data_IF_286175881231
#
_entry.id   IF_286175881231
#
_cell.length_a   1.000
_cell.length_b   1.000
_cell.length_c   1.000
_cell.angle_alpha   90.00
_cell.angle_beta   90.00
_cell.angle_gamma   90.00
#
_symmetry.space_group_name_H-M   'P 1'
#
loop_
_entity.id
_entity.type
_entity.pdbx_description
1 polymer ?
#
# COMPACT_ATOMS: atom_id res chain seq x y z
N UNK A 1 19.30 4.24 -18.88
CA UNK A 1 18.29 2.95 -18.39
C UNK A 1 16.53 3.99 -18.35
N UNK A 2 15.84 4.21 -19.00
CA UNK A 2 14.42 5.16 -19.58
C UNK A 2 13.21 4.77 -18.37
N UNK A 3 13.82 5.76 -17.31
CA UNK A 3 12.52 6.35 -16.46
C UNK A 3 11.11 5.07 -16.70
N UNK A 4 10.87 5.46 -17.88
CA UNK A 4 10.12 4.49 -18.74
C UNK A 4 9.46 2.82 -18.34
N UNK A 5 10.53 2.24 -18.08
CA UNK A 5 10.70 0.81 -17.83
C UNK A 5 10.67 0.60 -16.43
N UNK A 6 10.77 1.17 -15.41
CA UNK A 6 10.67 0.99 -14.18
C UNK A 6 9.73 1.54 -13.79
N UNK A 7 8.43 2.18 -14.08
CA UNK A 7 7.10 2.37 -14.56
C UNK A 7 6.17 1.69 -14.82
N UNK A 8 6.74 0.95 -15.87
CA UNK A 8 6.21 -0.26 -16.53
C UNK A 8 5.84 -1.80 -15.40
N UNK A 9 7.17 -1.60 -15.17
CA UNK A 9 7.07 -2.99 -14.25
C UNK A 9 6.85 -2.59 -12.77
N UNK A 10 6.38 -1.46 -12.25
CA UNK A 10 5.61 -1.19 -10.86
C UNK A 10 4.04 -1.09 -11.19
N UNK A 11 3.97 -0.97 -12.75
CA UNK A 11 2.31 -1.02 -12.65
C UNK A 11 1.98 -2.11 -12.71
N UNK A 12 2.64 -3.20 -13.86
CA UNK A 12 2.33 -4.12 -13.91
C UNK A 12 2.24 -5.11 -12.57
N UNK A 13 3.20 -4.80 -11.79
CA UNK A 13 3.02 -5.66 -10.02
C UNK A 13 1.80 -5.14 -9.64
N UNK A 14 1.06 -4.09 -9.46
CA UNK A 14 -0.18 -4.04 -8.80
C UNK A 14 -1.02 -4.32 -9.42
N UNK A 15 -0.80 -4.53 -10.64
CA UNK A 15 -2.23 -5.24 -11.72
C UNK A 15 -2.52 -6.33 -11.25
N UNK A 16 -1.64 -7.37 -11.02
CA UNK A 16 -1.58 -8.62 -10.96
C UNK A 16 -1.91 -9.18 -9.71
N UNK A 17 -3.42 -9.50 -9.13
CA UNK A 17 -4.06 -10.28 -8.51
C UNK A 17 -5.22 -9.61 -7.51
N UNK A 18 -5.98 -9.70 -8.03
CA UNK A 18 -7.72 -9.96 -6.99
C UNK A 18 -8.28 -10.78 -7.09
N UNK A 19 -8.31 -11.82 -6.28
CA UNK A 19 -9.01 -12.96 -6.08
C UNK A 19 -10.64 -12.55 -5.87
N UNK A 20 -11.16 -12.34 -6.65
CA UNK A 20 -12.99 -12.33 -6.29
C UNK A 20 -13.86 -13.82 -6.08
N UNK A 21 -14.37 -13.60 -4.72
CA UNK A 21 -15.29 -14.36 -4.87
C UNK A 21 -14.69 -15.78 -4.20
N UNK A 22 -15.91 -16.66 -3.39
CA UNK A 22 -17.17 -16.54 -2.98
C UNK A 22 -17.21 -16.74 -1.48
N UNK A 23 -19.15 -16.27 -1.54
CA UNK A 23 -19.99 -17.45 -0.38
C UNK A 23 -20.77 -18.11 -1.25
N UNK A 24 -21.47 -19.15 -0.45
CA UNK A 24 -22.65 -19.59 -0.77
C UNK A 24 -22.54 -21.19 -0.51
N UNK A 25 -23.05 -21.66 0.37
CA UNK A 25 -24.19 -23.27 -0.17
C UNK A 25 -24.64 -23.24 1.87
N UNK A 26 -26.32 -23.72 1.27
CA UNK A 26 -26.79 -23.85 2.77
C UNK A 26 -27.28 -25.54 2.97
N UNK A 27 -27.85 -25.52 4.15
CA UNK A 27 -29.07 -26.75 4.51
C UNK A 27 -28.31 -27.71 5.56
N UNK A 28 -29.67 -27.62 6.79
CA UNK A 28 -29.30 -29.43 7.85
C UNK A 28 -30.52 -29.74 7.28
N UNK A 29 -30.77 -31.02 7.71
CA UNK A 29 -31.28 -31.50 9.15
C UNK A 29 -31.06 -32.44 9.43
N UNK A 30 -30.75 -32.93 10.88
CA UNK A 30 -31.44 -34.12 11.95
C UNK A 30 -30.24 -35.22 11.69
N UNK A 31 -29.92 -36.15 12.78
CA UNK A 31 -29.94 -37.11 13.89
C UNK A 31 -29.84 -37.39 14.76
N UNK A 32 -30.04 -38.43 15.30
CA UNK A 32 -30.86 -38.60 17.18
C UNK A 32 -29.18 -39.04 18.04
N UNK A 33 -29.40 -38.62 19.29
CA UNK A 33 -29.13 -39.10 20.57
C UNK A 33 -27.54 -39.36 21.24
N UNK A 34 -27.73 -39.43 22.64
CA UNK A 34 -26.60 -39.56 23.61
C UNK A 34 -26.01 -38.42 24.07
N UNK A 35 -26.01 -37.93 24.98
CA UNK A 35 -25.43 -38.36 26.19
C UNK A 35 -23.79 -37.93 26.47
N UNK A 36 -23.72 -36.36 26.54
CA UNK A 36 -21.66 -36.10 27.29
C UNK A 36 -22.33 -34.23 26.59
N UNK A 37 -21.88 -33.76 27.73
CA UNK A 37 -21.92 -32.46 27.79
C UNK A 37 -19.88 -31.91 27.04
N UNK A 38 -20.04 -31.98 25.83
CA UNK A 38 -18.82 -31.91 25.37
C UNK A 38 -18.73 -30.28 25.48
N UNK A 39 -17.65 -29.64 26.21
CA UNK A 39 -17.09 -28.60 26.01
C UNK A 39 -16.77 -28.47 24.72
N UNK A 40 -17.47 -27.49 23.57
CA UNK A 40 -17.15 -27.56 22.23
C UNK A 40 -16.28 -26.07 22.75
N UNK A 41 -15.12 -25.92 22.71
CA UNK A 41 -13.88 -25.14 22.75
C UNK A 41 -14.38 -24.79 21.32
N UNK A 42 -15.40 -23.56 21.32
CA UNK A 42 -15.64 -22.68 19.70
C UNK A 42 -13.76 -22.10 19.52
N UNK A 43 -12.93 -22.53 18.52
CA UNK A 43 -12.42 -22.02 18.28
C UNK A 43 -12.19 -20.40 17.63
N UNK A 44 -11.21 -19.63 18.69
CA UNK A 44 -11.55 -18.39 18.41
C UNK A 44 -11.23 -18.35 16.95
N UNK A 45 -11.60 -17.65 15.72
CA UNK A 45 -10.77 -17.48 14.34
C UNK A 45 -9.52 -16.55 14.87
N UNK A 46 -8.87 -16.75 14.46
CA UNK A 46 -7.45 -16.01 14.30
C UNK A 46 -7.28 -15.16 13.03
N UNK A 47 -7.46 -14.26 13.70
CA UNK A 47 -7.40 -12.68 12.78
C UNK A 47 -6.04 -12.74 12.03
N UNK A 48 -6.15 -13.21 10.30
CA UNK A 48 -4.86 -13.00 9.97
C UNK A 48 -4.40 -11.78 10.17
N UNK A 49 -2.88 -11.85 10.27
CA UNK A 49 -2.26 -10.09 10.19
C UNK A 49 -2.47 -9.75 8.76
N UNK A 50 -2.45 -8.08 8.85
CA UNK A 50 -2.64 -7.30 7.84
C UNK A 50 -1.70 -7.40 7.07
N UNK A 51 -1.67 -7.40 5.66
CA UNK A 51 -0.28 -7.48 4.59
C UNK A 51 0.24 -6.43 4.67
N UNK A 52 1.80 -5.63 4.71
CA UNK A 52 1.91 -4.53 4.71
C UNK A 52 2.62 -4.22 3.27
N UNK A 53 2.85 -3.12 3.00
CA UNK A 53 2.64 -2.41 1.79
C UNK A 53 3.77 -1.12 2.07
N UNK A 54 5.00 -1.34 1.09
CA UNK A 54 5.76 0.03 1.16
C UNK A 54 5.16 0.78 0.23
N UNK A 55 5.17 2.54 0.54
CA UNK A 55 4.65 3.35 -0.01
C UNK A 55 6.00 4.59 -0.71
N UNK A 56 6.12 4.08 -1.98
CA UNK A 56 7.07 4.47 -2.77
C UNK A 56 7.11 5.68 -3.50
N UNK A 57 7.93 6.93 -3.41
CA UNK A 57 7.69 8.02 -4.80
C UNK A 57 8.57 7.72 -5.90
N UNK A 58 8.39 8.10 -7.07
CA UNK A 58 9.50 7.69 -8.52
C UNK A 58 9.52 8.99 -8.89
N UNK A 59 11.30 8.99 -9.26
CA UNK A 59 11.76 10.48 -9.83
C UNK A 59 11.00 10.86 -11.19
N UNK A 60 11.03 11.67 -11.37
CA UNK A 60 10.66 12.53 -12.52
C UNK A 60 11.60 13.80 -12.68
N UNK A 61 11.76 14.11 -14.11
CA UNK A 61 12.55 15.38 -14.33
C UNK A 61 11.62 16.54 -14.32
N UNK A 62 10.46 17.47 -13.94
CA UNK A 62 9.69 18.55 -13.53
C UNK A 62 9.33 18.90 -12.30
N UNK A 63 9.15 17.81 -11.37
CA UNK A 63 8.87 18.00 -10.02
C UNK A 63 9.63 18.78 -9.53
N UNK A 64 9.52 19.42 -8.65
CA UNK A 64 11.05 20.47 -8.16
C UNK A 64 10.91 19.80 -6.45
N UNK A 65 12.26 19.79 -6.04
CA UNK A 65 12.79 19.14 -4.84
C UNK A 65 12.07 19.26 -3.92
N UNK A 66 11.74 20.47 -3.52
CA UNK A 66 10.99 21.32 -2.62
C UNK A 66 9.64 20.29 -2.38
N UNK A 67 8.89 20.63 -3.70
CA UNK A 67 7.85 19.55 -3.53
C UNK A 67 7.57 18.69 -3.01
N UNK A 68 8.94 18.09 -3.47
CA UNK A 68 8.86 16.14 -3.07
C UNK A 68 9.11 16.54 -1.30
N UNK A 69 10.47 17.01 -0.96
CA UNK A 69 10.19 17.51 0.74
C UNK A 69 8.88 17.57 1.60
N UNK A 70 8.56 19.09 0.61
CA UNK A 70 7.05 19.01 1.36
C UNK A 70 5.98 17.92 1.34
N UNK A 71 5.64 16.92 0.53
CA UNK A 71 5.02 15.90 0.08
C UNK A 71 5.78 14.71 1.43
N UNK A 72 6.70 14.76 1.56
CA UNK A 72 7.58 13.54 2.05
C UNK A 72 6.73 13.95 4.15
N UNK A 73 7.20 15.45 4.18
CA UNK A 73 6.73 15.77 5.53
C UNK A 73 5.12 15.79 6.17
N UNK A 74 4.49 16.28 4.92
CA UNK A 74 2.95 16.30 4.86
C UNK A 74 2.24 15.28 5.36
N UNK A 75 2.73 13.86 4.66
CA UNK A 75 2.03 12.96 4.43
C UNK A 75 2.58 11.94 4.64
N UNK A 76 3.61 11.93 5.10
CA UNK A 76 4.11 10.76 5.74
C UNK A 76 5.27 11.07 7.27
N UNK A 77 4.34 12.27 7.90
CA UNK A 77 4.98 12.73 9.33
C UNK A 77 6.40 12.51 9.53
N UNK A 78 7.61 12.54 8.43
CA UNK A 78 8.61 12.87 8.22
C UNK A 78 9.42 13.74 8.68
N UNK A 79 10.57 14.01 9.38
CA UNK A 79 11.09 15.21 9.64
C UNK A 79 11.80 15.84 8.79
N UNK A 80 12.11 16.63 8.36
CA UNK A 80 12.70 17.84 7.28
C UNK A 80 13.93 17.27 6.95
N UNK A 81 14.86 16.85 7.66
CA UNK A 81 16.14 15.39 7.39
C UNK A 81 15.85 14.62 6.85
N UNK A 82 14.69 14.11 7.48
CA UNK A 82 14.44 12.41 6.75
C UNK A 82 13.73 12.49 5.22
N UNK A 83 13.12 13.80 5.32
CA UNK A 83 12.29 14.20 4.24
C UNK A 83 12.89 14.49 2.97
N UNK A 84 14.31 15.55 3.40
CA UNK A 84 15.42 15.36 2.32
C UNK A 84 15.97 14.52 1.91
N UNK A 85 16.41 13.46 2.81
CA UNK A 85 17.31 12.41 2.46
C UNK A 85 16.22 11.49 1.53
N UNK A 86 14.97 11.33 1.74
CA UNK A 86 14.46 10.47 0.74
C UNK A 86 14.34 10.69 -0.35
N UNK A 87 14.12 12.37 -0.59
CA UNK A 87 13.71 13.02 -1.59
C UNK A 87 15.25 12.56 -2.17
N UNK A 88 16.20 12.88 -1.90
CA UNK A 88 17.61 12.65 -2.65
C UNK A 88 17.74 11.48 -3.17
N UNK A 89 17.41 10.47 -2.65
CA UNK A 89 17.30 9.02 -2.86
C UNK A 89 16.38 8.86 -4.13
N UNK A 90 15.39 9.42 -4.15
CA UNK A 90 14.39 9.32 -5.20
C UNK A 90 15.13 9.77 -6.45
N UNK A 91 15.96 11.21 -6.24
CA UNK A 91 16.56 12.03 -7.45
C UNK A 91 17.80 10.97 -7.92
N UNK A 92 18.44 10.70 -7.25
CA UNK A 92 20.01 9.83 -7.28
C UNK A 92 19.23 8.35 -7.85
N UNK A 93 18.33 7.66 -6.88
CA UNK A 93 18.15 5.96 -7.74
C UNK A 93 16.81 5.93 -8.23
N UNK A 94 16.19 6.75 -8.52
CA UNK A 94 15.19 7.03 -9.60
C UNK A 94 13.93 6.46 -8.46
N UNK A 95 13.54 6.34 -7.14
CA UNK A 95 12.68 5.21 -6.63
C UNK A 95 12.95 6.17 -4.91
N UNK A 96 12.27 5.89 -4.21
CA UNK A 96 12.46 5.74 -2.65
C UNK A 96 11.22 5.39 -2.07
N UNK A 97 11.75 5.13 -0.86
CA UNK A 97 10.27 4.69 -0.03
C UNK A 97 10.16 5.50 1.52
N UNK A 98 8.66 6.35 1.06
CA UNK A 98 8.52 6.66 2.06
C UNK A 98 7.74 6.36 3.41
N UNK A 99 7.54 4.99 3.21
CA UNK A 99 7.30 4.47 4.48
C UNK A 99 6.34 2.85 4.34
N UNK A 100 6.24 2.14 5.56
CA UNK A 100 5.50 0.94 5.67
C UNK A 100 3.93 0.69 6.48
N UNK A 101 3.13 0.77 5.42
CA UNK A 101 1.94 0.69 6.45
C UNK A 101 0.54 -0.45 5.66
N UNK A 102 -0.25 -0.85 6.83
CA UNK A 102 -0.97 -1.49 5.96
C UNK A 102 -1.90 -1.01 4.87
N UNK A 103 -2.38 -2.02 3.91
CA UNK A 103 -3.08 -2.20 2.36
C UNK A 103 -4.02 -0.24 2.41
N UNK A 104 -4.69 -0.25 3.32
CA UNK A 104 -5.88 0.74 3.06
C UNK A 104 -5.36 1.81 3.66
N UNK A 105 -4.01 1.94 4.44
CA UNK A 105 -3.46 3.28 5.03
C UNK A 105 -1.92 3.45 3.54
N UNK A 106 -2.14 2.55 3.30
CA UNK A 106 -1.12 2.67 1.88
C UNK A 106 -1.70 2.99 0.50
N UNK A 107 -2.83 2.67 0.84
CA UNK A 107 -3.76 3.78 -0.66
C UNK A 107 -4.14 4.67 -0.59
N UNK A 108 -4.76 5.20 0.64
CA UNK A 108 -5.13 6.13 0.85
C UNK A 108 -3.66 7.44 1.00
N UNK A 109 -2.90 7.12 1.21
CA UNK A 109 -1.26 7.98 1.41
C UNK A 109 -0.88 8.35 -0.21
N UNK A 110 -0.86 6.88 -0.71
CA UNK A 110 -0.82 7.05 -2.37
C UNK A 110 -1.80 8.37 -3.12
N UNK A 111 -3.02 8.22 -2.58
CA UNK A 111 -4.33 9.27 -3.19
C UNK A 111 -4.04 10.02 -2.94
N UNK A 112 -4.08 10.52 -1.49
CA UNK A 112 -3.40 12.08 -1.30
C UNK A 112 -2.48 12.51 -2.00
N UNK A 113 -1.30 11.69 -2.31
CA UNK A 113 0.44 12.68 -2.69
C UNK A 113 -0.26 12.79 -4.14
N UNK A 114 -0.76 11.61 -4.75
CA UNK A 114 -0.84 11.88 -6.33
C UNK A 114 -2.30 13.31 -6.68
N UNK A 115 -3.42 13.40 -5.92
CA UNK A 115 -4.41 14.51 -6.00
C UNK A 115 -3.55 15.58 -5.48
N UNK A 116 -2.38 15.81 -4.65
CA UNK A 116 -1.82 17.25 -4.24
C UNK A 116 -1.25 17.44 -5.56
N UNK A 117 -0.05 16.47 -5.76
CA UNK A 117 0.97 16.25 -7.05
C UNK A 117 -0.34 17.19 -8.16
N UNK A 118 -1.32 16.59 -8.57
CA UNK A 118 -1.85 16.83 -9.78
C UNK A 118 -2.72 18.52 -9.36
N UNK A 119 -2.99 18.66 -8.31
CA UNK A 119 -3.27 20.25 -7.86
C UNK A 119 -2.12 21.45 -8.25
N UNK A 120 -0.86 20.78 -8.35
CA UNK A 120 -0.06 21.45 -8.33
C UNK A 120 0.83 21.42 -9.68
N UNK A 121 0.08 20.95 -10.40
CA UNK A 121 0.54 20.82 -11.71
C UNK A 121 2.23 19.66 -11.58
N UNK A 122 2.17 18.95 -10.98
CA UNK A 122 3.74 18.35 -11.01
C UNK A 122 2.83 16.99 -11.22
N UNK A 123 3.86 16.36 -12.27
CA UNK A 123 3.75 15.22 -12.22
C UNK A 123 4.02 13.56 -11.93
N UNK A 124 4.34 14.42 -10.60
CA UNK A 124 5.03 13.16 -9.49
C UNK A 124 4.36 11.96 -9.26
N UNK A 125 4.81 10.93 -9.19
CA UNK A 125 3.84 9.61 -8.74
C UNK A 125 4.50 8.73 -7.61
N UNK A 126 3.60 8.49 -7.38
CA UNK A 126 3.56 7.71 -5.77
C UNK A 126 2.55 6.66 -6.16
N UNK A 127 3.69 5.12 -5.46
CA UNK A 127 2.87 3.82 -5.44
C UNK A 127 3.32 3.15 -4.46
N UNK A 128 2.02 1.76 -4.65
CA UNK A 128 2.56 1.00 -3.44
C UNK A 128 2.98 0.03 -3.77
N UNK A 129 3.59 -1.25 -3.38
CA UNK A 129 4.15 -2.36 -3.11
C UNK A 129 3.57 -3.41 -2.15
N UNK A 130 3.65 -4.78 -2.07
CA UNK A 130 3.43 -5.46 -1.44
C UNK A 130 4.87 -6.11 -0.67
N UNK A 131 5.19 -5.98 0.91
CA UNK A 131 5.99 -6.15 1.68
C UNK A 131 6.43 -7.54 1.73
#
# INVERSE_FOLDING_TARGET
MSSKLIQNEVQEAVRGRVPVRAASTPRNPGDDDRSGTAIITRTKPRAKRPSLYRVLLLNDDYTPMEFVVHVVERFFNKSHEDAYQIMMHVHHNGVGECGVFTYEVAETKVTQVMDFARKHQHPLQCVMEKK
#
